data_IF_159404464016
#
_entry.id   IF_159404464016
#
_cell.length_a   1.000
_cell.length_b   1.000
_cell.length_c   1.000
_cell.angle_alpha   90.00
_cell.angle_beta   90.00
_cell.angle_gamma   90.00
#
_symmetry.space_group_name_H-M   'P 1'
#
loop_
_entity.id
_entity.type
_entity.pdbx_description
1 polymer ?
#
# COMPACT_ATOMS: atom_id res chain seq x y z
N UNK A 1 3.11 6.46 13.62
CA UNK A 1 3.67 7.41 12.21
C UNK A 1 5.15 7.86 12.92
N UNK A 2 6.03 7.77 12.67
CA UNK A 2 7.26 8.59 13.16
C UNK A 2 6.86 10.10 13.06
N UNK A 3 7.73 10.75 14.04
CA UNK A 3 7.24 12.60 14.05
C UNK A 3 7.82 13.19 12.91
N UNK A 4 8.86 12.90 12.25
CA UNK A 4 9.47 12.93 11.62
C UNK A 4 8.36 12.84 9.76
N UNK A 5 7.81 11.71 9.99
CA UNK A 5 6.63 11.33 8.72
C UNK A 5 5.80 12.49 8.63
N UNK A 6 5.53 12.60 9.91
CA UNK A 6 3.86 13.93 10.28
C UNK A 6 4.21 14.86 9.37
N UNK A 7 5.59 15.33 9.78
CA UNK A 7 6.14 16.80 9.60
C UNK A 7 6.51 16.88 8.22
N UNK A 8 7.08 15.77 7.42
CA UNK A 8 7.17 16.02 6.13
C UNK A 8 5.89 16.07 5.40
N UNK A 9 4.94 15.04 5.90
CA UNK A 9 4.04 15.12 4.71
C UNK A 9 2.67 16.27 5.23
N UNK A 10 3.09 16.55 6.29
CA UNK A 10 2.33 18.26 6.59
C UNK A 10 2.77 19.21 5.89
N UNK A 11 4.29 19.35 5.52
CA UNK A 11 4.76 20.43 4.62
C UNK A 11 4.90 19.69 3.08
N UNK A 12 4.22 18.86 2.87
CA UNK A 12 4.01 18.38 0.90
C UNK A 12 2.56 18.25 0.83
N UNK A 13 1.62 18.09 1.51
CA UNK A 13 -0.15 17.67 1.64
C UNK A 13 -0.30 18.96 0.20
N UNK A 14 -0.04 19.93 0.78
CA UNK A 14 -0.38 20.95 -0.08
C UNK A 14 0.11 21.45 -1.76
N UNK A 15 1.33 20.65 -1.82
CA UNK A 15 2.07 20.81 -2.78
C UNK A 15 1.96 19.44 -3.80
N UNK A 16 1.97 18.23 -3.30
CA UNK A 16 1.78 17.23 -3.88
C UNK A 16 0.95 15.79 -3.79
N UNK A 17 0.16 15.20 -4.69
CA UNK A 17 -0.37 13.96 -4.25
C UNK A 17 0.26 12.96 -3.59
N UNK A 18 0.53 13.01 -2.64
CA UNK A 18 0.88 11.99 -1.44
C UNK A 18 -0.04 10.91 -1.38
N UNK A 19 0.52 9.51 -1.73
CA UNK A 19 0.04 8.28 -1.40
C UNK A 19 0.76 7.52 -0.57
N UNK A 20 0.31 6.88 0.87
CA UNK A 20 1.34 6.44 1.57
C UNK A 20 1.46 5.16 1.35
N UNK A 21 2.46 4.16 1.48
CA UNK A 21 2.86 2.90 1.14
C UNK A 21 3.36 2.68 2.57
N UNK A 22 2.95 1.36 2.93
CA UNK A 22 3.90 0.61 4.12
C UNK A 22 4.66 -0.59 3.11
N UNK A 23 6.10 0.14 3.09
CA UNK A 23 7.10 -0.72 2.67
C UNK A 23 7.48 -1.90 3.44
N UNK A 24 7.90 -3.06 2.84
CA UNK A 24 8.07 -4.42 3.34
C UNK A 24 7.64 -4.70 3.82
N UNK A 25 6.37 -4.91 3.43
CA UNK A 25 4.56 -5.20 4.31
C UNK A 25 4.99 -6.93 4.78
N UNK A 26 6.17 -7.42 3.71
CA UNK A 26 5.70 -9.06 4.23
C UNK A 26 6.57 -9.09 5.75
N UNK A 27 7.30 -7.99 6.43
CA UNK A 27 7.28 -8.32 7.37
C UNK A 27 6.40 -7.81 8.66
N UNK A 28 5.46 -8.15 8.49
CA UNK A 28 4.03 -7.73 9.30
C UNK A 28 3.04 -9.16 8.99
N UNK A 29 2.73 -9.79 9.83
CA UNK A 29 1.17 -10.33 10.20
C UNK A 29 0.17 -9.46 9.05
N UNK A 30 -1.19 -10.45 8.82
CA UNK A 30 -2.01 -9.62 8.40
C UNK A 30 -3.10 -9.07 9.35
N UNK A 31 -3.21 -9.48 10.51
CA UNK A 31 -3.87 -8.96 11.74
C UNK A 31 -3.49 -7.79 12.07
N UNK A 32 -1.68 -7.50 12.05
CA UNK A 32 -1.15 -6.58 12.87
C UNK A 32 -0.91 -5.15 11.78
N UNK A 33 -1.07 -6.07 10.44
CA UNK A 33 -0.79 -4.87 8.90
C UNK A 33 -2.72 -4.36 9.21
N UNK A 34 -3.45 -4.92 9.35
CA UNK A 34 -4.76 -4.45 9.23
C UNK A 34 -4.95 -3.23 10.36
N UNK A 35 -4.54 -3.53 12.11
CA UNK A 35 -4.37 -2.72 13.40
C UNK A 35 -3.43 -1.50 12.91
N UNK A 36 -2.68 -1.67 12.09
CA UNK A 36 -1.63 -0.24 11.76
C UNK A 36 -2.04 0.12 10.56
N UNK A 37 -2.51 0.08 9.45
CA UNK A 37 -3.25 0.67 8.43
C UNK A 37 -4.59 1.58 8.98
N UNK A 38 -4.90 1.35 9.96
CA UNK A 38 -6.03 1.92 10.85
C UNK A 38 -5.39 2.95 11.65
N UNK A 39 -4.34 2.80 11.92
CA UNK A 39 -3.17 3.48 13.02
C UNK A 39 -2.93 4.49 12.51
N UNK A 40 -2.11 4.08 11.28
CA UNK A 40 -1.91 5.06 10.44
C UNK A 40 -2.88 6.42 10.06
N UNK A 41 -3.84 5.82 9.45
CA UNK A 41 -4.39 7.07 8.58
C UNK A 41 -5.70 7.63 9.80
N UNK A 42 -5.64 7.18 10.96
CA UNK A 42 -6.40 7.35 11.96
C UNK A 42 -5.19 8.93 12.67
N UNK A 43 -3.63 8.81 12.79
CA UNK A 43 -2.94 9.43 13.05
C UNK A 43 -2.64 10.81 11.83
N UNK A 44 -2.67 10.20 10.32
CA UNK A 44 -2.94 11.14 8.80
C UNK A 44 -4.59 12.43 9.35
N UNK A 45 -5.45 11.82 9.97
CA UNK A 45 -6.45 11.98 10.04
C UNK A 45 -6.97 13.14 11.11
N UNK A 46 -6.27 12.98 12.51
CA UNK A 46 -5.91 13.88 13.49
C UNK A 46 -4.89 14.75 13.25
N UNK A 47 -3.98 14.60 12.64
CA UNK A 47 -2.88 15.58 12.32
C UNK A 47 -3.15 16.56 11.03
N UNK A 48 -4.55 16.09 10.45
CA UNK A 48 -5.12 17.18 9.47
C UNK A 48 -4.00 16.90 7.95
N UNK A 49 -3.56 15.66 7.82
CA UNK A 49 -2.43 15.58 6.58
C UNK A 49 -3.59 15.32 5.56
N UNK A 50 -3.43 16.10 4.57
CA UNK A 50 -4.06 15.88 3.39
C UNK A 50 -3.20 14.64 2.30
N UNK A 51 -3.62 13.25 2.14
CA UNK A 51 -3.19 12.52 0.92
C UNK A 51 -4.17 12.43 0.05
N UNK A 52 -3.69 12.07 -1.04
CA UNK A 52 -4.67 11.77 -2.25
C UNK A 52 -5.75 10.83 -2.34
N UNK A 53 -6.59 11.24 -2.57
CA UNK A 53 -7.80 9.95 -2.65
C UNK A 53 -8.21 10.31 -4.09
N UNK A 54 -8.68 9.12 -4.33
CA UNK A 54 -9.25 8.52 -5.70
C UNK A 54 -10.61 9.14 -5.89
N UNK A 55 -11.29 10.17 -6.89
CA UNK A 55 -11.69 10.77 -7.04
C UNK A 55 -13.09 9.47 -7.32
N UNK A 56 -14.01 10.12 -6.64
CA UNK A 56 -15.54 8.89 -6.34
C UNK A 56 -16.32 9.71 -7.40
N UNK A 57 -16.46 10.97 -7.95
CA UNK A 57 -17.59 11.25 -8.77
C UNK A 57 -17.89 11.16 -9.94
N UNK A 58 -16.99 10.03 -10.32
CA UNK A 58 -17.60 9.25 -11.90
C UNK A 58 -17.84 8.22 -11.68
N UNK A 59 -19.45 7.72 -11.50
CA UNK A 59 -20.32 7.04 -11.29
C UNK A 59 -19.80 5.76 -11.81
N UNK A 60 -18.80 5.57 -13.29
CA UNK A 60 -18.31 4.43 -14.04
C UNK A 60 -17.14 3.78 -13.49
N UNK A 61 -16.24 4.84 -12.29
CA UNK A 61 -14.97 4.28 -12.02
C UNK A 61 -15.36 4.52 -10.05
N UNK A 62 -16.22 5.11 -9.93
CA UNK A 62 -16.48 5.23 -8.50
C UNK A 62 -16.49 3.92 -7.62
N UNK A 63 -17.10 2.66 -8.23
CA UNK A 63 -16.82 1.40 -7.35
C UNK A 63 -15.45 1.60 -6.71
N UNK A 64 -14.65 1.05 -7.87
CA UNK A 64 -13.06 1.13 -7.75
C UNK A 64 -12.39 1.70 -6.93
N UNK A 65 -12.77 3.19 -7.19
CA UNK A 65 -12.21 4.22 -6.50
C UNK A 65 -11.95 3.77 -5.00
N UNK A 66 -13.11 3.83 -4.54
CA UNK A 66 -13.83 3.65 -3.64
C UNK A 66 -13.23 2.50 -2.70
N UNK A 67 -13.21 1.37 -3.68
CA UNK A 67 -11.92 0.52 -2.84
C UNK A 67 -10.78 0.65 -3.15
N UNK A 68 -9.96 1.25 -3.97
CA UNK A 68 -8.78 1.80 -4.16
C UNK A 68 -8.47 2.54 -2.81
N UNK A 69 -9.22 3.25 -2.06
CA UNK A 69 -9.18 4.17 -0.97
C UNK A 69 -9.43 3.39 -0.33
N UNK A 70 -10.28 2.72 0.18
CA UNK A 70 -10.16 1.42 1.26
C UNK A 70 -8.91 1.12 1.36
N UNK A 71 -8.19 0.46 0.48
CA UNK A 71 -6.47 -0.46 0.74
C UNK A 71 -5.77 0.56 1.33
N UNK A 72 -5.72 2.18 1.15
CA UNK A 72 -4.98 3.20 1.55
C UNK A 72 -4.48 3.13 2.92
N UNK A 73 -3.44 3.09 3.61
CA UNK A 73 -1.95 2.62 2.59
C UNK A 73 -1.46 1.55 2.23
N UNK A 74 -1.08 1.71 1.60
CA UNK A 74 -0.83 -0.07 0.11
C UNK A 74 0.33 -0.46 1.25
N UNK A 75 0.28 -1.72 1.14
CA UNK A 75 0.49 -2.95 2.20
C UNK A 75 1.63 -3.20 0.86
N UNK A 76 3.10 -2.67 0.57
CA UNK A 76 3.47 -3.28 -0.60
C UNK A 76 5.08 -4.59 -0.30
N UNK A 77 5.53 -5.22 -1.53
CA UNK A 77 6.84 -5.98 -1.29
C UNK A 77 7.24 -5.50 -2.34
N UNK A 78 8.51 -5.62 -2.35
CA UNK A 78 9.04 -5.13 -3.58
C UNK A 78 10.20 -6.67 -3.93
N UNK A 79 10.57 -6.57 -5.05
CA UNK A 79 11.42 -7.69 -5.41
C UNK A 79 11.69 -7.75 -6.79
N UNK A 80 13.04 -7.54 -7.08
CA UNK A 80 13.58 -7.61 -8.70
C UNK A 80 13.79 -9.24 -9.19
N UNK A 81 13.52 -10.45 -8.13
CA UNK A 81 14.40 -11.58 -8.30
C UNK A 81 12.85 -12.42 -9.01
N UNK A 82 13.22 -13.00 -9.55
CA UNK A 82 12.35 -14.52 -10.20
C UNK A 82 12.88 -15.65 -10.10
N UNK A 83 11.31 -16.46 -9.30
CA UNK A 83 11.39 -17.32 -8.75
C UNK A 83 10.30 -18.30 -9.73
N UNK A 84 10.95 -19.29 -10.11
CA UNK A 84 10.10 -20.35 -11.27
C UNK A 84 9.14 -20.96 -10.16
N UNK A 85 7.69 -20.70 -10.71
CA UNK A 85 6.32 -21.33 -10.06
C UNK A 85 5.59 -21.74 -11.08
N UNK A 86 5.74 -23.13 -11.03
CA UNK A 86 5.11 -24.24 -12.24
C UNK A 86 5.67 -23.52 -13.32
N UNK A 87 4.83 -22.97 -14.36
CA UNK A 87 5.09 -22.91 -15.84
C UNK A 87 5.67 -21.24 -16.04
N UNK A 88 5.06 -21.01 -14.78
CA UNK A 88 5.74 -19.13 -14.90
C UNK A 88 7.04 -18.91 -14.06
N UNK A 89 7.38 -17.47 -14.34
CA UNK A 89 8.70 -16.95 -13.50
C UNK A 89 7.61 -15.65 -12.72
N UNK A 90 8.15 -15.81 -11.25
CA UNK A 90 7.00 -14.78 -10.66
C UNK A 90 7.68 -13.74 -9.67
N UNK A 91 8.07 -12.64 -9.71
CA UNK A 91 8.56 -11.71 -9.14
C UNK A 91 8.76 -12.28 -7.13
N UNK A 92 9.65 -12.61 -6.50
CA UNK A 92 8.95 -12.94 -4.82
C UNK A 92 10.13 -12.58 -4.21
N UNK A 93 9.96 -12.89 -3.12
CA UNK A 93 10.97 -12.50 -2.09
C UNK A 93 10.97 -14.09 -1.60
N UNK A 94 12.33 -15.12 -1.79
CA UNK A 94 12.60 -16.44 -1.03
C UNK A 94 12.66 -16.14 0.30
N UNK A 95 12.26 -17.30 0.92
CA UNK A 95 12.88 -17.10 2.87
C UNK A 95 12.89 -18.56 2.79
N UNK A 96 13.40 -19.11 4.15
CA UNK A 96 13.83 -20.50 4.44
C UNK A 96 12.18 -21.22 4.40
N UNK A 97 11.20 -20.46 4.93
CA UNK A 97 9.48 -20.69 5.36
C UNK A 97 8.58 -20.47 4.12
N UNK A 98 9.04 -20.24 2.93
CA UNK A 98 7.92 -19.79 2.26
C UNK A 98 8.67 -18.93 0.95
N UNK A 99 7.50 -18.32 0.29
CA UNK A 99 7.58 -17.32 -0.99
C UNK A 99 6.80 -16.81 -1.10
N UNK A 100 7.06 -15.22 -0.78
CA UNK A 100 6.34 -14.14 -1.02
C UNK A 100 6.18 -13.12 -2.29
N UNK A 101 4.96 -13.97 -2.94
CA UNK A 101 5.03 -13.19 -4.51
C UNK A 101 4.28 -12.12 -4.45
N UNK A 102 5.02 -11.17 -5.37
CA UNK A 102 5.02 -9.47 -5.04
C UNK A 102 3.90 -9.09 -5.86
N UNK A 103 3.06 -10.23 -7.32
CA UNK A 103 1.70 -9.61 -7.63
C UNK A 103 0.71 -10.40 -7.41
N UNK A 104 0.93 -11.51 -6.28
CA UNK A 104 -0.12 -11.76 -5.23
C UNK A 104 -1.15 -11.43 -4.26
N UNK A 105 -2.06 -10.65 -4.65
CA UNK A 105 -2.74 -9.64 -3.70
C UNK A 105 -3.25 -10.44 -2.74
N UNK A 106 -3.30 -11.35 -2.47
CA UNK A 106 -3.32 -12.38 -1.09
C UNK A 106 -1.99 -12.22 -0.13
N UNK A 107 -0.63 -11.50 -0.75
CA UNK A 107 0.53 -11.18 0.03
C UNK A 107 0.65 -9.94 0.37
N UNK A 108 0.28 -8.93 -0.64
CA UNK A 108 0.43 -7.34 -0.78
C UNK A 108 -0.26 -6.84 -1.79
N UNK A 109 -0.52 -5.67 -1.17
CA UNK A 109 -1.47 -4.30 -2.46
C UNK A 109 -0.59 -4.03 -3.76
N UNK A 110 0.92 -4.79 -4.26
CA UNK A 110 1.25 -4.34 -5.64
C UNK A 110 0.67 -4.03 -6.50
N UNK A 111 -0.39 -4.83 -6.70
CA UNK A 111 -1.09 -4.57 -7.94
C UNK A 111 -1.78 -3.63 -7.68
N UNK A 112 -2.39 -3.56 -7.09
CA UNK A 112 -3.23 -2.14 -6.99
C UNK A 112 -2.51 -0.82 -7.05
N UNK A 113 -1.05 -0.70 -6.10
CA UNK A 113 -0.50 0.36 -6.74
C UNK A 113 0.01 0.28 -8.12
N UNK A 114 0.00 -0.92 -8.87
CA UNK A 114 0.46 -0.74 -9.77
C UNK A 114 -0.72 -0.23 -10.82
N UNK A 115 -1.84 -0.53 -10.43
CA UNK A 115 -3.44 -0.19 -11.35
C UNK A 115 -3.50 1.80 -11.17
N UNK A 116 -2.78 2.08 -9.99
CA UNK A 116 -2.68 3.62 -9.88
C UNK A 116 -2.16 4.39 -11.32
N UNK A 117 -1.08 3.36 -11.41
CA UNK A 117 0.48 4.05 -12.19
C UNK A 117 0.13 3.76 -13.35
#
# INVERSE_FOLDING_TARGET
LKSLDLVTMKKLDSKVNIVPVIAKADTISKSELHKFKIKIMSELVANGVQIYQFPTDDETVSDLNSTMNGHLPFAVVGSTEEVKMGNKMVRARQYPWGVVQVENENHCDFVKLREML
#
